data_IF_991183268986
#
_entry.id   IF_991183268986
#
_cell.length_a   1.000
_cell.length_b   1.000
_cell.length_c   1.000
_cell.angle_alpha   90.00
_cell.angle_beta   90.00
_cell.angle_gamma   90.00
#
_symmetry.space_group_name_H-M   'P 1'
#
loop_
_entity.id
_entity.type
_entity.pdbx_description
1 polymer ?
#
# COMPACT_ATOMS: atom_id res chain seq x y z
N UNK A 1 -17.75 -30.49 47.55
CA UNK A 1 -18.20 -29.03 47.51
C UNK A 1 -19.53 -28.98 46.88
N UNK A 2 -20.82 -28.57 47.09
CA UNK A 2 -21.45 -28.45 46.57
C UNK A 2 -21.84 -27.08 45.66
N UNK A 3 -21.24 -27.17 45.02
CA UNK A 3 -21.55 -25.41 43.89
C UNK A 3 -22.65 -24.97 43.61
N UNK A 4 -23.53 -23.89 44.32
CA UNK A 4 -24.69 -23.48 44.24
C UNK A 4 -24.68 -22.73 42.99
N UNK A 5 -26.25 -22.95 42.53
CA UNK A 5 -26.30 -22.83 40.96
C UNK A 5 -26.27 -21.09 40.45
N UNK A 6 -26.51 -20.52 41.54
CA UNK A 6 -26.68 -18.41 41.81
C UNK A 6 -25.17 -18.52 41.61
N UNK A 7 -23.96 -19.20 42.48
CA UNK A 7 -22.77 -18.87 42.30
C UNK A 7 -22.62 -19.26 40.76
N UNK A 8 -22.53 -20.32 40.46
CA UNK A 8 -21.68 -20.58 38.99
C UNK A 8 -22.59 -19.43 37.91
N UNK A 9 -23.88 -19.68 37.75
CA UNK A 9 -24.28 -18.80 36.66
C UNK A 9 -23.41 -16.84 36.86
N UNK A 10 -23.45 -16.82 38.18
CA UNK A 10 -22.75 -15.57 38.71
C UNK A 10 -20.88 -15.33 38.11
N UNK A 11 -20.59 -16.88 38.12
CA UNK A 11 -19.53 -16.85 37.78
C UNK A 11 -18.89 -16.85 36.10
N UNK A 12 -20.17 -17.64 35.78
CA UNK A 12 -19.84 -17.69 34.01
C UNK A 12 -20.30 -16.32 33.48
N UNK A 13 -20.92 -15.87 34.21
CA UNK A 13 -21.41 -14.00 33.52
C UNK A 13 -20.23 -13.31 33.42
N UNK A 14 -19.43 -13.50 34.43
CA UNK A 14 -18.20 -12.72 34.79
C UNK A 14 -17.60 -13.19 34.13
N UNK A 15 -16.95 -14.29 34.22
CA UNK A 15 -15.78 -14.90 32.92
C UNK A 15 -16.21 -14.44 31.50
N UNK A 16 -17.46 -14.76 31.03
CA UNK A 16 -17.97 -14.37 29.75
C UNK A 16 -17.87 -12.94 29.45
N UNK A 17 -18.42 -11.93 30.51
CA UNK A 17 -18.37 -10.34 30.12
C UNK A 17 -16.59 -10.31 30.33
N UNK A 18 -15.42 -10.85 30.86
CA UNK A 18 -14.29 -10.77 31.05
C UNK A 18 -13.66 -10.89 29.71
N UNK A 19 -13.64 -11.92 29.04
CA UNK A 19 -13.69 -12.28 27.98
C UNK A 19 -14.06 -11.54 26.63
N UNK A 20 -15.11 -11.09 26.89
CA UNK A 20 -15.82 -10.02 25.81
C UNK A 20 -14.98 -8.84 25.57
N UNK A 21 -14.48 -8.33 26.94
CA UNK A 21 -13.19 -7.17 27.19
C UNK A 21 -12.06 -7.30 26.68
N UNK A 22 -11.57 -8.27 26.80
CA UNK A 22 -10.12 -8.90 26.27
C UNK A 22 -9.34 -8.64 24.94
N UNK A 23 -9.96 -8.50 23.85
CA UNK A 23 -10.01 -8.42 22.41
C UNK A 23 -8.83 -7.06 21.76
N UNK A 24 -9.38 -5.93 22.78
CA UNK A 24 -8.85 -4.54 22.59
C UNK A 24 -7.23 -4.53 23.34
N UNK A 25 -6.63 -5.01 23.47
CA UNK A 25 -5.40 -4.90 24.74
C UNK A 25 -4.76 -5.94 23.68
N UNK A 26 -5.10 -6.69 22.99
CA UNK A 26 -3.90 -7.72 22.57
C UNK A 26 -3.76 -7.33 21.14
N UNK A 27 -4.18 -6.61 20.88
CA UNK A 27 -3.79 -6.22 19.54
C UNK A 27 -2.91 -4.90 19.49
N UNK A 28 -1.38 -5.06 19.50
CA UNK A 28 -0.56 -3.81 19.74
C UNK A 28 -0.35 -3.85 17.95
N UNK A 29 -0.80 -3.27 17.23
CA UNK A 29 -0.59 -3.34 15.63
C UNK A 29 1.10 -3.01 15.94
N UNK A 30 1.78 -3.91 14.77
CA UNK A 30 3.39 -3.57 14.62
C UNK A 30 3.31 -2.30 13.75
N UNK A 31 4.31 -1.43 14.09
CA UNK A 31 5.11 -0.52 13.30
C UNK A 31 4.99 -0.90 12.23
N UNK A 32 5.31 0.20 10.66
CA UNK A 32 5.55 0.16 9.55
C UNK A 32 7.28 -0.54 9.55
N UNK A 33 7.91 -0.97 8.92
CA UNK A 33 9.10 -1.19 8.56
C UNK A 33 9.88 -0.34 8.39
N UNK A 34 9.65 1.05 8.17
CA UNK A 34 10.40 2.44 7.95
C UNK A 34 9.82 2.90 9.01
N UNK A 35 11.11 3.68 9.50
CA UNK A 35 10.79 5.00 10.23
C UNK A 35 9.72 6.19 9.82
N UNK A 36 8.50 6.35 10.26
CA UNK A 36 7.74 7.39 9.97
C UNK A 36 7.66 8.77 11.39
N UNK A 37 7.69 9.92 10.78
CA UNK A 37 7.76 11.24 11.78
C UNK A 37 6.22 11.63 11.88
N UNK A 38 6.18 12.19 10.96
CA UNK A 38 4.58 12.78 10.76
C UNK A 38 3.35 11.87 10.88
N UNK A 39 3.56 11.12 10.04
CA UNK A 39 2.64 10.14 9.88
C UNK A 39 2.24 8.59 10.83
N UNK A 40 1.36 7.87 11.02
CA UNK A 40 1.33 6.39 11.50
C UNK A 40 1.11 5.57 10.45
N UNK A 41 1.75 4.66 10.23
CA UNK A 41 1.13 3.78 9.39
C UNK A 41 1.47 2.03 10.19
N UNK A 42 0.98 1.30 10.07
CA UNK A 42 1.20 -0.05 10.38
C UNK A 42 1.59 -1.01 9.73
N UNK A 43 2.27 -2.15 10.08
CA UNK A 43 2.41 -3.67 9.39
C UNK A 43 1.41 -3.65 8.44
N UNK A 44 -0.30 -3.46 8.76
CA UNK A 44 -0.57 -3.97 7.47
C UNK A 44 -1.15 -2.84 6.87
N UNK A 45 -1.55 -1.98 7.26
CA UNK A 45 -1.10 -0.72 6.12
C UNK A 45 0.07 -0.69 5.02
N UNK A 46 1.24 -0.92 5.57
CA UNK A 46 2.47 -0.90 5.04
C UNK A 46 2.13 -2.19 3.81
N UNK A 47 1.64 -3.42 4.36
CA UNK A 47 1.29 -5.05 3.37
C UNK A 47 0.43 -4.32 2.80
N UNK A 48 -0.75 -3.51 2.46
CA UNK A 48 -1.88 -3.33 2.02
C UNK A 48 -1.39 -1.84 0.40
N UNK A 49 -0.04 -1.40 0.82
CA UNK A 49 0.48 -0.43 -0.07
C UNK A 49 1.54 -1.19 -0.92
N UNK A 50 1.89 -2.41 -0.22
CA UNK A 50 2.76 -3.35 -0.93
C UNK A 50 1.94 -3.99 -2.10
N UNK A 51 0.99 -4.58 -1.57
CA UNK A 51 0.44 -5.59 -2.34
C UNK A 51 -0.71 -4.36 -3.67
N UNK A 52 -0.58 -3.26 -3.60
CA UNK A 52 -1.10 -2.21 -4.27
C UNK A 52 0.07 -1.85 -5.13
N UNK A 53 0.61 -1.76 -4.83
CA UNK A 53 2.31 -1.79 -5.47
C UNK A 53 2.88 -2.41 -6.92
N UNK A 54 2.43 -4.09 -6.15
CA UNK A 54 2.88 -5.26 -6.98
C UNK A 54 1.57 -5.36 -7.37
N UNK A 55 0.36 -5.34 -7.28
CA UNK A 55 -0.54 -5.02 -8.26
C UNK A 55 -0.79 -3.75 -9.66
N UNK A 56 0.20 -3.07 -9.10
CA UNK A 56 0.16 -2.29 -10.46
C UNK A 56 1.47 -2.00 -11.23
N UNK A 57 2.56 -2.29 -11.00
CA UNK A 57 3.15 -3.10 -11.45
C UNK A 57 4.12 -4.18 -10.64
N UNK A 58 3.14 -5.76 -11.61
CA UNK A 58 3.80 -6.80 -10.96
C UNK A 58 5.30 -7.22 -11.29
N UNK A 59 5.87 -8.05 -10.49
CA UNK A 59 7.31 -8.73 -10.86
C UNK A 59 6.81 -9.98 -11.89
N UNK A 60 7.46 -9.97 -13.02
CA UNK A 60 7.47 -10.70 -13.83
C UNK A 60 9.12 -11.51 -13.93
N UNK A 61 9.18 -11.72 -15.49
CA UNK A 61 10.84 -12.10 -15.75
C UNK A 61 11.87 -11.01 -14.79
N UNK A 62 11.21 -9.72 -14.75
CA UNK A 62 12.02 -8.37 -14.23
C UNK A 62 11.33 -7.79 -12.89
N UNK A 63 12.29 -6.94 -11.89
CA UNK A 63 11.41 -6.81 -10.46
C UNK A 63 10.75 -5.88 -10.36
N UNK A 64 9.45 -6.09 -10.15
CA UNK A 64 8.24 -5.61 -10.01
C UNK A 64 8.35 -3.81 -9.01
N UNK A 65 7.32 -3.28 -8.95
CA UNK A 65 6.84 -1.81 -7.92
C UNK A 65 7.57 -2.11 -6.66
N UNK A 66 6.88 -3.41 -6.16
CA UNK A 66 7.38 -4.03 -4.79
C UNK A 66 8.28 -4.19 -4.22
N UNK A 67 9.25 -5.30 -5.18
CA UNK A 67 10.66 -5.45 -5.22
C UNK A 67 12.09 -4.17 -4.93
N UNK A 68 11.45 -3.62 -5.87
CA UNK A 68 12.17 -1.49 -5.42
C UNK A 68 11.93 -0.97 -4.58
N UNK A 69 10.91 -1.62 -3.71
CA UNK A 69 10.40 -1.15 -2.68
C UNK A 69 9.40 0.24 -2.90
N UNK A 70 8.85 0.54 -3.78
CA UNK A 70 8.15 1.76 -4.53
C UNK A 70 7.27 2.20 -3.42
N UNK A 71 6.55 1.17 -2.71
CA UNK A 71 6.06 1.32 -1.51
C UNK A 71 6.31 2.14 -0.42
N UNK A 72 7.13 1.63 -0.36
CA UNK A 72 8.06 2.25 1.49
C UNK A 72 8.37 3.79 0.68
N UNK A 73 8.84 4.17 -0.45
CA UNK A 73 9.33 5.19 -0.97
C UNK A 73 7.90 6.02 -0.95
N UNK A 74 6.82 5.43 -1.19
CA UNK A 74 5.43 6.04 -1.57
C UNK A 74 4.96 6.81 0.30
N UNK A 75 5.14 6.07 0.75
CA UNK A 75 5.58 6.50 2.36
C UNK A 75 6.51 7.19 2.86
N UNK A 76 6.94 7.27 2.53
CA UNK A 76 8.53 8.28 2.65
C UNK A 76 7.99 9.38 2.21
N UNK A 77 7.71 9.80 0.64
CA UNK A 77 6.98 11.16 0.35
C UNK A 77 6.35 11.58 1.00
N UNK A 78 4.80 11.00 1.16
CA UNK A 78 3.80 11.25 2.21
C UNK A 78 4.40 11.86 3.77
N UNK A 79 5.10 11.20 4.04
CA UNK A 79 5.89 11.54 5.77
C UNK A 79 6.74 13.03 5.10
N UNK A 80 7.50 12.77 4.31
CA UNK A 80 8.69 13.95 4.09
C UNK A 80 7.94 15.31 3.65
N UNK A 81 7.19 14.85 2.69
CA UNK A 81 7.56 16.08 1.64
C UNK A 81 5.53 16.58 1.42
N UNK A 82 4.63 15.92 2.26
CA UNK A 82 3.22 16.76 2.08
C UNK A 82 3.12 17.15 2.81
N UNK A 83 2.34 18.13 2.48
CA UNK A 83 1.73 19.20 4.24
C UNK A 83 0.98 18.29 5.00
N UNK A 84 0.59 18.88 6.26
CA UNK A 84 -0.45 17.92 7.08
C UNK A 84 -1.14 17.87 7.38
N UNK A 85 -2.13 18.67 5.93
CA UNK A 85 -3.51 18.52 5.36
C UNK A 85 -4.04 17.33 4.74
N UNK A 86 -2.95 17.39 3.50
CA UNK A 86 -2.99 16.38 2.54
C UNK A 86 -2.10 14.89 3.43
N UNK A 87 -1.41 14.81 4.10
CA UNK A 87 -0.96 13.81 5.15
C UNK A 87 -2.63 13.11 5.96
N UNK A 88 -3.41 13.53 6.50
CA UNK A 88 -4.25 13.56 7.03
C UNK A 88 -5.30 13.20 6.19
N UNK A 89 -5.45 13.37 5.27
CA UNK A 89 -5.98 13.05 3.46
C UNK A 89 -5.86 11.64 3.42
N UNK A 90 -4.50 11.51 2.74
CA UNK A 90 -3.63 10.69 2.71
C UNK A 90 -4.18 9.55 3.96
N UNK A 91 -3.94 8.86 5.33
CA UNK A 91 -4.55 8.69 6.19
C UNK A 91 -6.21 8.16 6.10
N UNK A 92 -7.15 9.17 6.00
CA UNK A 92 -8.40 9.13 5.58
C UNK A 92 -8.56 8.52 4.58
N UNK A 93 -8.28 8.43 3.26
CA UNK A 93 -8.25 7.76 2.21
C UNK A 93 -8.04 6.16 2.70
N UNK A 94 -6.49 5.97 2.44
CA UNK A 94 -6.27 4.64 3.35
C UNK A 94 -7.08 3.98 3.88
N UNK A 95 -7.75 4.60 5.02
CA UNK A 95 -8.99 3.93 5.68
C UNK A 95 -9.82 3.26 4.98
N UNK A 96 -10.31 4.45 4.40
CA UNK A 96 -11.68 4.65 2.84
C UNK A 96 -11.19 3.34 2.61
N UNK A 97 -10.30 3.36 1.52
CA UNK A 97 -9.54 2.23 0.68
C UNK A 97 -10.16 0.80 1.31
N UNK A 98 -9.30 0.41 2.82
CA UNK A 98 -9.34 -0.78 3.30
C UNK A 98 -10.52 -1.02 3.78
N UNK A 99 -11.87 -0.05 3.90
CA UNK A 99 -13.13 -0.02 4.29
C UNK A 99 -14.11 -0.68 2.90
N UNK A 100 -13.55 -0.30 1.60
CA UNK A 100 -14.01 -0.38 0.81
C UNK A 100 -13.81 -1.81 0.29
N UNK A 101 -12.51 -2.26 0.06
CA UNK A 101 -12.39 -3.34 -0.05
C UNK A 101 -13.01 -4.72 0.88
N UNK A 102 -13.35 -4.60 2.03
CA UNK A 102 -14.15 -5.42 3.05
C UNK A 102 -15.18 -5.55 2.72
N UNK A 103 -16.10 -4.17 1.96
CA UNK A 103 -17.74 -4.09 1.64
C UNK A 103 -17.82 -4.71 0.30
N UNK A 104 -16.97 -4.67 -0.72
CA UNK A 104 -16.89 -5.17 -1.70
C UNK A 104 -16.82 -6.40 -2.00
N UNK A 105 -15.74 -7.30 -1.11
CA UNK A 105 -15.13 -7.97 -1.27
C UNK A 105 -15.47 -8.94 -0.36
N UNK A 106 -15.32 -8.77 0.98
CA UNK A 106 -15.45 -9.15 2.63
C UNK A 106 -14.15 -9.90 2.50
N UNK A 107 -13.14 -9.09 2.60
CA UNK A 107 -11.84 -9.51 2.93
C UNK A 107 -10.76 -8.20 2.66
N UNK A 108 -9.47 -8.26 3.07
CA UNK A 108 -8.21 -6.63 2.80
C UNK A 108 -8.19 -6.63 1.34
N UNK A 109 -7.43 -6.13 1.36
CA UNK A 109 -6.93 -6.11 -0.42
C UNK A 109 -6.04 -7.07 -0.68
N UNK A 110 -5.11 -7.32 0.58
CA UNK A 110 -3.86 -8.54 0.01
C UNK A 110 -4.45 -10.08 -0.46
N UNK A 111 -6.11 -9.93 0.89
CA UNK A 111 -6.46 -11.49 0.45
C UNK A 111 -7.42 -11.43 -1.08
N UNK A 112 -7.51 -10.34 -1.61
CA UNK A 112 -8.84 -10.46 -2.45
C UNK A 112 -7.73 -11.17 -3.91
N UNK A 113 -8.45 -11.34 -4.92
CA UNK A 113 -7.84 -12.40 -6.26
C UNK A 113 -7.47 -11.25 -7.16
N UNK A 114 -6.85 -11.61 -8.10
CA UNK A 114 -6.41 -10.71 -8.99
C UNK A 114 -7.47 -9.95 -9.79
N UNK A 115 -8.67 -10.78 -10.21
CA UNK A 115 -9.75 -10.24 -10.30
C UNK A 115 -10.73 -9.04 -9.67
N UNK A 116 -10.38 -9.54 -8.64
CA UNK A 116 -10.77 -8.66 -7.49
C UNK A 116 -10.34 -7.24 -7.43
N UNK A 117 -8.87 -7.32 -7.40
CA UNK A 117 -8.29 -6.10 -7.19
C UNK A 117 -8.26 -5.68 -8.70
N UNK A 118 -8.42 -6.38 -10.00
CA UNK A 118 -8.58 -5.52 -11.30
C UNK A 118 -9.78 -4.36 -11.06
N UNK A 119 -11.06 -5.47 -10.76
CA UNK A 119 -11.96 -4.85 -10.41
C UNK A 119 -12.60 -3.65 -9.84
N UNK A 120 -12.03 -3.52 -8.53
CA UNK A 120 -12.03 -2.58 -7.57
C UNK A 120 -10.87 -1.13 -7.77
N UNK A 121 -9.92 -1.40 -8.63
CA UNK A 121 -8.73 -0.49 -9.46
C UNK A 121 -9.35 0.34 -9.92
N UNK A 122 -9.84 -0.93 -11.22
CA UNK A 122 -11.14 -0.04 -12.23
C UNK A 122 -12.19 0.89 -11.30
N UNK A 123 -12.74 0.62 -10.87
CA UNK A 123 -13.89 1.29 -10.26
C UNK A 123 -13.23 2.89 -9.45
N UNK A 124 -12.07 2.84 -8.76
CA UNK A 124 -11.33 4.08 -8.50
C UNK A 124 -10.74 4.58 -9.27
N UNK A 125 -10.52 4.22 -10.39
CA UNK A 125 -9.96 4.89 -11.43
C UNK A 125 -10.85 5.92 -12.27
N UNK A 126 -11.62 5.24 -12.51
CA UNK A 126 -13.33 6.07 -12.96
C UNK A 126 -14.07 7.03 -11.82
N UNK A 127 -14.05 6.55 -10.97
CA UNK A 127 -14.26 7.11 -9.96
C UNK A 127 -13.75 8.94 -9.85
N UNK A 128 -14.84 10.37 -9.33
CA UNK A 128 -14.10 11.44 -9.35
C UNK A 128 -13.25 11.18 -7.44
N UNK A 129 -11.77 11.38 -7.53
CA UNK A 129 -11.29 11.84 -6.62
C UNK A 129 -10.94 12.90 -5.47
N UNK A 130 -11.97 14.09 -6.54
CA UNK A 130 -12.28 15.14 -5.88
C UNK A 130 -13.34 15.05 -4.43
N UNK A 131 -13.93 13.77 -4.60
CA UNK A 131 -15.48 13.27 -4.13
C UNK A 131 -15.13 12.01 -3.15
N UNK A 132 -14.29 11.19 -4.04
CA UNK A 132 -14.26 9.62 -3.20
C UNK A 132 -12.73 10.07 -2.55
N UNK A 133 -12.63 9.73 -1.74
CA UNK A 133 -11.78 9.71 -0.77
C UNK A 133 -10.36 8.63 -1.04
N UNK A 134 -11.09 7.09 -0.96
CA UNK A 134 -10.59 6.04 -1.96
C UNK A 134 -9.87 6.17 -3.16
N UNK A 135 -10.59 6.88 -3.65
CA UNK A 135 -10.25 7.09 -5.05
C UNK A 135 -9.10 8.40 -4.94
N UNK A 136 -8.92 9.23 -4.32
CA UNK A 136 -8.08 10.09 -4.23
C UNK A 136 -6.70 9.51 -3.49
N UNK A 137 -6.69 8.83 -2.21
CA UNK A 137 -5.49 7.70 -1.89
C UNK A 137 -4.81 7.27 -3.08
N UNK A 138 -6.11 6.00 -3.02
CA UNK A 138 -5.57 5.38 -4.86
C UNK A 138 -4.75 5.81 -5.95
N UNK A 139 -5.08 7.20 -6.35
CA UNK A 139 -4.55 8.18 -7.04
C UNK A 139 -2.83 8.57 -7.34
N UNK A 140 -3.26 8.73 -5.76
CA UNK A 140 -1.74 9.20 -4.73
C UNK A 140 -0.68 7.92 -4.71
N UNK A 141 -1.33 7.16 -3.78
CA UNK A 141 -0.47 5.64 -4.35
C UNK A 141 0.17 5.25 -5.73
N UNK A 142 -0.55 5.47 -6.86
CA UNK A 142 -0.31 5.20 -8.34
C UNK A 142 0.54 5.93 -8.52
N UNK A 143 0.27 7.19 -8.63
CA UNK A 143 1.16 8.25 -8.61
C UNK A 143 2.91 8.20 -8.50
N UNK A 144 2.69 7.65 -7.23
CA UNK A 144 3.60 7.72 -6.29
C UNK A 144 5.11 6.01 -6.60
N UNK A 145 4.23 4.89 -6.59
CA UNK A 145 4.33 3.95 -7.17
C UNK A 145 5.15 4.04 -8.14
N UNK A 146 4.54 4.90 -9.45
CA UNK A 146 5.19 4.85 -10.72
C UNK A 146 6.18 5.29 -10.82
N UNK A 147 6.32 6.81 -10.06
CA UNK A 147 7.62 7.48 -9.54
C UNK A 147 8.59 6.59 -9.25
N UNK A 148 8.17 6.37 -8.23
CA UNK A 148 9.21 5.11 -7.30
C UNK A 148 9.65 4.04 -8.23
N UNK A 149 9.37 3.49 -8.93
CA UNK A 149 9.75 2.41 -9.59
C UNK A 149 10.63 2.93 -10.76
N UNK A 150 9.71 4.34 -11.19
CA UNK A 150 10.73 5.01 -12.54
C UNK A 150 11.79 5.20 -12.37
N UNK A 151 11.93 6.10 -11.01
CA UNK A 151 13.67 6.74 -10.48
C UNK A 151 14.35 6.00 -9.74
N UNK A 152 14.19 4.24 -9.74
CA UNK A 152 14.84 3.32 -8.86
C UNK A 152 16.11 3.07 -9.75
N UNK A 153 17.20 2.14 -8.73
CA UNK A 153 18.22 2.21 -9.72
C UNK A 153 17.82 1.10 -10.73
N UNK A 154 16.90 0.01 -10.44
CA UNK A 154 16.91 -1.24 -11.22
C UNK A 154 16.42 0.06 -12.76
N UNK A 155 15.56 0.42 -12.59
CA UNK A 155 14.79 1.25 -13.99
C UNK A 155 15.29 1.98 -14.63
N UNK A 156 16.64 2.82 -13.98
CA UNK A 156 17.20 3.74 -14.64
C UNK A 156 18.47 2.59 -14.81
N UNK A 157 19.21 1.56 -14.50
CA UNK A 157 20.42 1.18 -15.14
C UNK A 157 19.97 -0.10 -16.01
N UNK A 158 18.76 -0.59 -16.26
CA UNK A 158 18.46 -1.44 -16.85
C UNK A 158 17.24 -1.60 -17.59
N UNK A 159 16.37 -0.86 -16.94
CA UNK A 159 15.44 0.00 -18.84
C UNK A 159 15.09 0.99 -18.97
N UNK A 160 15.86 2.27 -18.85
CA UNK A 160 15.69 3.13 -19.22
C UNK A 160 17.34 3.63 -18.97
N UNK A 161 18.19 3.41 -19.62
CA UNK A 161 20.12 3.05 -18.91
C UNK A 161 19.94 4.78 -18.84
N UNK A 162 20.21 5.36 -17.49
CA UNK A 162 20.00 6.89 -17.69
C UNK A 162 21.89 7.26 -17.41
N UNK A 163 22.05 8.48 -18.20
CA UNK A 163 23.62 8.64 -18.72
C UNK A 163 23.04 10.11 -17.85
N UNK A 164 24.17 10.04 -16.56
CA UNK A 164 23.95 11.73 -15.84
C UNK A 164 24.58 12.61 -16.51
N UNK A 165 25.83 12.45 -17.15
CA UNK A 165 26.34 13.37 -17.81
C UNK A 165 26.46 13.06 -19.48
N UNK A 166 25.74 13.42 -19.84
CA UNK A 166 25.92 13.29 -21.91
C UNK A 166 27.52 13.75 -22.45
N UNK A 167 27.79 12.47 -22.99
CA UNK A 167 29.47 12.41 -22.58
C UNK A 167 29.26 13.33 -24.39
N UNK A 168 30.76 13.04 -24.74
CA UNK A 168 31.13 14.24 -26.14
C UNK A 168 30.14 13.75 -26.89
N UNK A 169 29.33 15.14 -27.57
CA UNK A 169 28.61 14.90 -28.52
C UNK A 169 29.02 14.54 -29.92
N UNK A 170 28.50 13.42 -30.08
CA UNK A 170 28.83 12.76 -31.69
C UNK A 170 27.80 12.89 -32.57
N UNK A 171 28.17 13.82 -33.25
CA UNK A 171 27.43 14.40 -34.46
C UNK A 171 27.04 13.32 -35.34
N UNK A 172 27.25 12.08 -35.48
CA UNK A 172 27.13 11.01 -36.35
C UNK A 172 27.05 10.21 -35.12
N UNK A 173 26.18 8.96 -35.12
CA UNK A 173 26.87 7.90 -34.00
C UNK A 173 26.25 6.88 -35.17
N UNK A 174 26.56 5.10 -34.84
CA UNK A 174 25.85 4.15 -36.18
C UNK A 174 24.99 4.14 -34.34
N UNK A 175 23.39 4.22 -35.09
CA UNK A 175 21.86 3.72 -34.31
C UNK A 175 22.39 2.25 -34.47
N UNK A 176 22.39 1.65 -32.93
CA UNK A 176 22.61 0.06 -32.40
C UNK A 176 20.94 0.05 -32.59
N UNK A 177 20.18 -1.04 -33.24
CA UNK A 177 19.11 -1.44 -33.37
C UNK A 177 18.32 -1.63 -31.72
N UNK A 178 17.63 -0.66 -31.75
CA UNK A 178 16.80 -0.80 -30.19
C UNK A 178 17.08 -1.79 -29.53
N UNK A 179 17.35 -2.35 -28.67
CA UNK A 179 16.92 -3.60 -27.99
C UNK A 179 15.99 -3.33 -27.17
N UNK A 180 14.96 -4.35 -27.57
CA UNK A 180 13.39 -4.62 -27.43
C UNK A 180 13.55 -4.03 -26.38
N UNK A 181 12.35 -3.17 -26.16
CA UNK A 181 11.75 -2.62 -24.80
C UNK A 181 10.48 -3.30 -24.25
N UNK A 182 11.23 -4.87 -23.52
CA UNK A 182 10.46 -5.61 -23.04
C UNK A 182 9.17 -4.94 -22.30
N UNK A 183 8.07 -4.40 -22.90
CA UNK A 183 7.14 -4.24 -21.50
C UNK A 183 6.51 -5.31 -20.98
#
# INVERSE_FOLDING_TARGET
>A
MLVNRRTALKQVLVVSAGLALLPSCLRKPSPASISLKNIAVDAEGENMLAALADTLIPATSTPGAKDVKAHLFALTMVDDCMKKEDQQKFLTGMKAFSDLCQKKNGHSFEKSSPAERAALLKELEAADASKDDAAAFYRTVKQLTIYGYTTSEYYLTKVQVYELVPGRFHGSVPVKPASKRTA
#
